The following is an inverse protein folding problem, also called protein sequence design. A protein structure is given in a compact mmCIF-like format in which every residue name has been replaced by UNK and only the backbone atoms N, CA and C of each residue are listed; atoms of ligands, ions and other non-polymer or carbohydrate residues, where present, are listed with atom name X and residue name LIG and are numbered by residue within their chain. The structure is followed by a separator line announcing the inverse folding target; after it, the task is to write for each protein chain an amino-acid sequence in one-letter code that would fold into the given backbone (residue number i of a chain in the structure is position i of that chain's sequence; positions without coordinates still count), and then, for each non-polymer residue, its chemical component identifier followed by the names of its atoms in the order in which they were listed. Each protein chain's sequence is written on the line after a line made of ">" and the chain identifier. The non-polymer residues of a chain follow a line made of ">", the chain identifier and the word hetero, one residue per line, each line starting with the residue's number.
data_IF_205091910823
#
_entry.id   IF_205091910823
#
_cell.length_a   1.000
_cell.length_b   1.000
_cell.length_c   1.000
_cell.angle_alpha   90.00
_cell.angle_beta   90.00
_cell.angle_gamma   90.00
#
_symmetry.space_group_name_H-M   'P 1'
#
loop_
_entity.id
_entity.type
_entity.pdbx_description
1 polymer ?
#
# COMPACT_ATOMS: atom_id res chain seq x y z
N UNK A 1 23.89 -8.96 -97.13
CA UNK A 1 25.44 -9.11 -96.62
C UNK A 1 25.98 -8.30 -95.63
N UNK A 2 26.38 -8.54 -94.60
CA UNK A 2 27.48 -8.28 -93.50
C UNK A 2 27.97 -6.75 -93.53
N UNK A 3 27.92 -6.37 -91.93
CA UNK A 3 28.67 -7.16 -90.66
C UNK A 3 27.87 -5.97 -89.75
N UNK A 4 27.94 -6.70 -88.35
CA UNK A 4 27.85 -5.85 -87.07
C UNK A 4 29.30 -5.46 -87.12
N UNK A 5 29.56 -3.84 -86.13
CA UNK A 5 30.37 -3.88 -84.97
C UNK A 5 29.58 -2.71 -83.91
N UNK A 6 30.08 -3.80 -82.65
CA UNK A 6 29.64 -3.39 -81.39
C UNK A 6 31.36 -2.95 -80.66
N UNK A 7 31.22 -1.67 -80.34
CA UNK A 7 32.51 -1.74 -78.98
C UNK A 7 31.75 -0.24 -78.26
N UNK A 8 31.41 -0.31 -76.94
CA UNK A 8 32.08 -0.45 -75.93
C UNK A 8 32.69 0.77 -75.20
N UNK A 9 31.85 1.65 -74.22
CA UNK A 9 32.50 2.23 -73.34
C UNK A 9 31.95 1.73 -71.87
N UNK A 10 32.79 1.43 -71.01
CA UNK A 10 33.05 1.49 -69.62
C UNK A 10 31.62 0.98 -68.74
N UNK A 11 31.61 0.36 -68.27
CA UNK A 11 30.73 0.29 -66.78
C UNK A 11 31.53 0.22 -65.94
N UNK A 12 32.29 1.13 -64.93
CA UNK A 12 32.58 0.90 -63.84
C UNK A 12 31.69 2.70 -62.60
N UNK A 13 31.64 2.04 -61.71
CA UNK A 13 31.06 2.44 -60.52
C UNK A 13 29.55 2.90 -59.75
N UNK A 14 29.03 1.29 -59.20
CA UNK A 14 28.06 1.70 -58.53
C UNK A 14 28.28 0.66 -57.26
N UNK A 15 29.13 1.29 -56.20
CA UNK A 15 29.52 0.51 -54.84
C UNK A 15 29.99 1.67 -53.77
N UNK A 16 29.68 2.82 -54.13
CA UNK A 16 29.52 3.80 -53.23
C UNK A 16 28.28 4.49 -52.66
N UNK A 17 27.29 4.03 -52.59
CA UNK A 17 25.85 4.36 -51.55
C UNK A 17 25.30 3.90 -50.47
N UNK A 18 26.07 2.48 -51.09
CA UNK A 18 25.16 1.46 -49.87
C UNK A 18 26.01 1.74 -48.10
N UNK A 19 27.09 2.41 -48.00
CA UNK A 19 28.03 2.96 -46.86
C UNK A 19 27.43 3.66 -46.06
N UNK A 20 26.84 4.96 -46.54
CA UNK A 20 26.61 6.09 -46.16
C UNK A 20 25.14 5.58 -45.47
N UNK A 21 24.43 4.79 -45.58
CA UNK A 21 23.32 4.69 -44.91
C UNK A 21 23.03 3.90 -43.74
N UNK A 22 24.39 2.83 -43.79
CA UNK A 22 24.45 2.18 -42.44
C UNK A 22 25.16 2.74 -41.28
N UNK A 23 25.49 3.76 -41.55
CA UNK A 23 26.28 4.93 -40.71
C UNK A 23 24.97 5.69 -39.69
N UNK A 24 23.87 6.26 -40.48
CA UNK A 24 22.94 6.62 -39.66
C UNK A 24 22.05 5.58 -38.95
N UNK A 25 22.66 4.43 -38.94
CA UNK A 25 21.84 3.60 -37.85
C UNK A 25 22.80 2.97 -36.38
N UNK A 26 23.97 3.71 -36.91
CA UNK A 26 24.49 3.10 -35.51
C UNK A 26 25.68 4.04 -34.99
N UNK A 27 25.82 3.42 -33.81
CA UNK A 27 26.41 4.95 -33.33
C UNK A 27 28.28 4.75 -33.35
N UNK A 28 28.77 3.15 -33.65
CA UNK A 28 30.26 2.83 -33.55
C UNK A 28 30.15 1.94 -34.57
N UNK A 29 31.12 1.40 -35.03
CA UNK A 29 31.37 -0.03 -34.92
C UNK A 29 32.86 -0.28 -34.33
N UNK A 30 32.83 -1.61 -33.60
CA UNK A 30 33.84 -2.22 -32.62
C UNK A 30 34.54 -3.39 -32.18
N UNK A 31 35.57 -3.42 -33.39
CA UNK A 31 36.09 -5.20 -33.74
C UNK A 31 34.98 -5.61 -35.07
N UNK A 32 34.86 -4.85 -35.69
CA UNK A 32 33.87 -5.30 -37.03
C UNK A 32 32.44 -5.24 -36.48
N UNK A 33 31.89 -5.40 -35.59
CA UNK A 33 30.42 -5.43 -34.84
C UNK A 33 29.98 -3.96 -34.66
N UNK A 34 28.98 -3.96 -35.44
CA UNK A 34 28.17 -2.68 -35.40
C UNK A 34 27.29 -2.37 -33.72
N UNK A 35 26.91 -1.61 -33.36
CA UNK A 35 26.73 -0.77 -32.29
C UNK A 35 25.84 0.09 -32.63
N UNK A 36 23.98 -0.25 -32.27
CA UNK A 36 23.34 0.16 -32.99
C UNK A 36 22.82 1.52 -31.97
N UNK A 37 22.31 2.49 -32.83
CA UNK A 37 21.74 3.61 -32.05
C UNK A 37 20.74 3.70 -31.21
N UNK A 38 20.17 2.99 -31.68
CA UNK A 38 19.05 2.03 -30.43
C UNK A 38 19.44 2.10 -28.90
N UNK A 39 20.69 1.38 -28.73
CA UNK A 39 21.19 1.37 -27.42
C UNK A 39 21.48 2.65 -26.91
N UNK A 40 21.93 3.88 -27.55
CA UNK A 40 22.21 5.09 -27.24
C UNK A 40 20.60 5.68 -26.39
N UNK A 41 19.56 5.66 -27.31
CA UNK A 41 17.94 6.05 -27.24
C UNK A 41 17.78 5.43 -25.87
N UNK A 42 17.95 3.96 -25.60
CA UNK A 42 17.48 3.29 -24.82
C UNK A 42 18.15 3.73 -23.26
N UNK A 43 19.31 4.12 -22.91
CA UNK A 43 19.95 4.78 -21.80
C UNK A 43 19.78 6.09 -21.99
N UNK A 44 19.05 7.28 -22.86
CA UNK A 44 18.88 8.52 -22.60
C UNK A 44 17.60 8.42 -22.32
N UNK A 45 16.60 7.45 -22.50
CA UNK A 45 15.56 7.05 -22.32
C UNK A 45 15.03 6.70 -20.31
N UNK A 46 16.04 6.38 -20.15
CA UNK A 46 16.57 5.70 -18.86
C UNK A 46 16.73 6.78 -18.02
N UNK A 47 17.82 8.11 -18.46
CA UNK A 47 18.09 9.14 -17.77
C UNK A 47 16.75 9.85 -17.92
N UNK A 48 16.26 9.98 -19.07
CA UNK A 48 14.81 11.24 -18.86
C UNK A 48 14.14 10.70 -17.81
N UNK A 49 13.58 9.27 -17.58
CA UNK A 49 13.11 8.82 -16.47
C UNK A 49 13.37 8.92 -15.00
N UNK A 50 14.97 9.18 -15.14
CA UNK A 50 15.33 9.83 -13.67
C UNK A 50 15.33 11.14 -12.94
N UNK A 51 14.32 11.27 -14.14
CA UNK A 51 14.08 13.66 -13.85
C UNK A 51 15.10 14.55 -14.07
N UNK A 52 16.64 13.42 -15.15
CA UNK A 52 17.27 14.42 -15.20
C UNK A 52 17.40 14.72 -17.02
N UNK A 53 17.62 16.08 -17.15
CA UNK A 53 17.61 16.33 -18.98
C UNK A 53 18.51 15.75 -19.24
N UNK A 54 18.36 15.21 -20.54
CA UNK A 54 19.42 14.70 -21.74
C UNK A 54 20.09 16.25 -22.22
N UNK A 55 21.16 16.68 -22.01
CA UNK A 55 21.62 17.75 -22.83
C UNK A 55 22.84 17.52 -24.05
N UNK A 56 23.29 18.17 -24.47
CA UNK A 56 23.95 17.60 -26.01
C UNK A 56 25.28 17.17 -25.50
N UNK A 57 25.73 17.73 -24.25
CA UNK A 57 26.72 16.81 -24.10
C UNK A 57 26.58 15.62 -22.92
N UNK A 58 25.31 15.68 -22.40
CA UNK A 58 25.00 14.37 -21.67
C UNK A 58 24.48 12.91 -22.91
N UNK A 59 24.30 13.35 -23.99
CA UNK A 59 24.13 12.70 -25.40
C UNK A 59 25.32 12.40 -25.95
N UNK A 60 26.69 13.09 -25.62
CA UNK A 60 27.58 13.00 -26.38
C UNK A 60 28.44 11.74 -25.21
N UNK A 61 28.06 11.78 -23.42
CA UNK A 61 28.52 11.08 -22.78
C UNK A 61 27.99 9.76 -22.66
N UNK A 62 26.43 9.80 -23.25
CA UNK A 62 25.69 8.24 -23.19
C UNK A 62 26.61 7.58 -24.43
N UNK A 63 26.71 8.20 -25.73
CA UNK A 63 27.13 8.00 -26.47
C UNK A 63 28.51 6.60 -26.41
N UNK A 64 29.59 8.08 -26.05
CA UNK A 64 30.92 7.34 -25.39
C UNK A 64 30.45 5.69 -24.39
N UNK A 65 29.84 6.09 -23.74
CA UNK A 65 28.79 5.10 -22.45
C UNK A 65 28.90 3.69 -23.52
N UNK A 66 27.92 4.05 -24.79
CA UNK A 66 27.64 2.69 -25.43
C UNK A 66 28.72 1.76 -25.92
N UNK A 67 29.39 3.17 -26.56
CA UNK A 67 30.73 2.26 -27.67
C UNK A 67 31.42 1.52 -26.10
N UNK A 68 32.04 2.46 -25.05
CA UNK A 68 32.90 1.73 -23.89
C UNK A 68 31.97 0.30 -23.43
N UNK A 69 31.00 0.18 -23.16
CA UNK A 69 30.48 -0.85 -22.83
C UNK A 69 30.06 -2.32 -23.98
N UNK A 70 30.40 -1.69 -25.06
CA UNK A 70 30.18 -2.77 -26.35
C UNK A 70 31.97 -3.37 -26.23
N UNK A 71 32.97 -2.01 -26.16
CA UNK A 71 34.57 -2.91 -25.46
C UNK A 71 34.15 -3.88 -24.60
N UNK A 72 34.13 -3.58 -23.49
CA UNK A 72 34.10 -4.32 -22.15
C UNK A 72 33.04 -5.65 -22.69
N UNK A 73 31.85 -5.72 -22.81
CA UNK A 73 30.84 -7.11 -23.01
C UNK A 73 31.87 -7.74 -24.09
N UNK A 74 32.73 -7.16 -25.19
CA UNK A 74 33.20 -8.15 -26.51
C UNK A 74 34.87 -9.10 -25.33
N UNK A 75 35.07 -8.06 -24.68
CA UNK A 75 36.09 -8.78 -23.63
C UNK A 75 35.29 -9.99 -23.08
N UNK A 76 34.89 -9.48 -22.25
CA UNK A 76 33.69 -10.39 -21.67
C UNK A 76 33.33 -11.58 -22.10
N UNK A 77 32.70 -11.42 -23.20
CA UNK A 77 32.26 -12.90 -24.12
C UNK A 77 34.00 -13.11 -24.49
N UNK A 78 34.63 -12.80 -25.02
CA UNK A 78 36.34 -13.45 -25.40
C UNK A 78 36.70 -14.52 -24.45
N UNK A 79 36.78 -14.05 -23.21
CA UNK A 79 36.95 -14.69 -21.93
C UNK A 79 35.96 -15.95 -21.40
N UNK A 80 34.72 -15.85 -22.16
CA UNK A 80 33.59 -16.72 -22.30
C UNK A 80 33.26 -16.58 -20.56
N UNK A 81 33.00 -15.31 -20.34
CA UNK A 81 31.90 -14.90 -18.74
C UNK A 81 30.51 -15.56 -18.90
N UNK A 82 30.24 -15.19 -20.33
CA UNK A 82 28.50 -15.36 -20.37
C UNK A 82 28.42 -16.93 -20.91
N UNK A 83 29.33 -17.63 -20.77
CA UNK A 83 28.97 -18.81 -20.83
C UNK A 83 29.29 -19.88 -19.24
N UNK A 84 29.63 -19.27 -18.43
CA UNK A 84 29.72 -19.36 -17.21
C UNK A 84 28.72 -20.01 -16.17
N UNK A 85 28.52 -20.93 -15.39
CA UNK A 85 27.79 -21.61 -14.72
C UNK A 85 27.01 -20.30 -13.67
N UNK A 86 27.62 -19.50 -12.90
CA UNK A 86 27.27 -18.07 -12.21
C UNK A 86 26.51 -17.12 -13.00
N UNK A 87 26.94 -16.66 -14.29
CA UNK A 87 26.15 -15.70 -14.83
C UNK A 87 25.21 -16.53 -15.42
N UNK A 88 25.09 -17.69 -15.96
CA UNK A 88 23.79 -18.33 -16.01
C UNK A 88 22.85 -18.73 -15.03
N UNK A 89 23.46 -19.29 -13.90
CA UNK A 89 22.15 -19.18 -12.65
C UNK A 89 22.02 -17.68 -12.86
N UNK A 90 22.48 -16.33 -12.16
CA UNK A 90 22.04 -15.01 -12.31
C UNK A 90 21.23 -14.49 -13.08
N UNK A 91 21.70 -14.72 -14.53
CA UNK A 91 20.85 -14.54 -15.56
C UNK A 91 19.23 -15.74 -15.23
N UNK A 92 19.20 -16.78 -14.60
CA UNK A 92 18.17 -17.80 -14.73
C UNK A 92 16.85 -16.79 -13.33
N UNK A 93 17.74 -16.31 -12.62
CA UNK A 93 17.27 -15.87 -10.99
C UNK A 93 16.79 -14.50 -11.90
N UNK A 94 17.50 -13.54 -12.43
CA UNK A 94 16.77 -12.34 -13.07
C UNK A 94 15.65 -12.58 -13.92
N UNK A 95 15.71 -13.76 -15.05
CA UNK A 95 14.57 -13.41 -15.20
C UNK A 95 13.56 -14.00 -14.56
N UNK A 96 13.48 -15.53 -13.47
CA UNK A 96 12.27 -15.25 -12.43
C UNK A 96 11.89 -14.11 -12.34
N UNK A 97 12.73 -13.20 -11.48
CA UNK A 97 12.36 -12.21 -10.96
C UNK A 97 11.32 -11.28 -11.73
N UNK A 98 12.10 -10.68 -13.09
CA UNK A 98 11.16 -9.89 -13.96
C UNK A 98 9.78 -10.58 -14.22
N UNK A 99 10.05 -11.75 -14.51
CA UNK A 99 8.39 -12.64 -14.45
C UNK A 99 7.28 -12.54 -13.47
N UNK A 100 8.03 -12.72 -11.82
CA UNK A 100 7.15 -12.46 -11.06
C UNK A 100 6.51 -11.19 -11.32
N UNK A 101 7.19 -10.21 -11.40
CA UNK A 101 7.07 -8.83 -10.83
C UNK A 101 6.23 -8.48 -11.92
N UNK A 102 6.65 -8.54 -13.01
CA UNK A 102 5.52 -8.86 -14.31
C UNK A 102 3.96 -9.69 -13.99
N UNK A 103 3.70 -10.51 -13.51
CA UNK A 103 2.94 -11.29 -12.82
C UNK A 103 2.13 -10.39 -12.50
N UNK A 104 2.68 -9.80 -11.03
CA UNK A 104 1.78 -9.05 -10.39
C UNK A 104 1.41 -7.91 -11.13
N UNK A 105 2.19 -6.93 -11.78
CA UNK A 105 1.78 -6.01 -12.29
C UNK A 105 0.56 -6.42 -13.52
N UNK A 106 0.38 -6.88 -14.25
CA UNK A 106 -0.66 -7.75 -14.46
C UNK A 106 -1.68 -7.97 -14.09
N UNK A 107 -1.75 -8.62 -12.91
CA UNK A 107 -3.09 -9.04 -12.26
C UNK A 107 -3.33 -7.50 -11.53
N UNK A 108 -2.76 -7.07 -11.39
CA UNK A 108 -3.34 -5.15 -11.01
C UNK A 108 -3.71 -4.48 -11.59
N UNK A 109 -2.96 -4.19 -13.09
CA UNK A 109 -3.78 -4.08 -14.22
C UNK A 109 -4.96 -4.70 -14.52
N UNK A 110 -5.19 -5.91 -14.25
CA UNK A 110 -6.29 -6.09 -14.84
C UNK A 110 -7.53 -6.58 -13.64
N UNK A 111 -7.00 -6.42 -12.43
CA UNK A 111 -7.62 -6.69 -11.55
C UNK A 111 -7.75 -5.04 -10.59
N UNK A 112 -8.22 -3.80 -10.91
CA UNK A 112 -8.38 -2.92 -10.50
C UNK A 112 -9.02 -2.61 -9.68
N UNK A 113 -8.87 -1.68 -8.52
CA UNK A 113 -9.81 -1.62 -6.98
C UNK A 113 -10.98 -0.66 -7.85
N UNK A 114 -11.96 -1.20 -7.91
CA UNK A 114 -13.23 -0.15 -8.15
C UNK A 114 -13.67 1.17 -6.76
N UNK A 115 -14.20 1.52 -7.61
CA UNK A 115 -15.03 2.83 -6.70
C UNK A 115 -15.94 1.91 -5.84
N UNK A 116 -16.31 0.98 -6.16
CA UNK A 116 -17.45 -0.05 -5.66
C UNK A 116 -17.04 -0.66 -4.65
N UNK A 117 -15.77 -1.20 -5.22
CA UNK A 117 -15.22 -1.96 -4.19
C UNK A 117 -14.77 -0.98 -2.82
N UNK A 118 -14.25 0.24 -3.00
CA UNK A 118 -14.07 1.23 -1.96
C UNK A 118 -15.13 1.42 -1.52
N UNK A 119 -16.52 2.01 -2.10
CA UNK A 119 -17.65 2.59 -1.14
C UNK A 119 -17.72 1.18 0.09
N UNK A 120 -18.34 -0.33 -1.01
CA UNK A 120 -18.13 -1.68 0.34
C UNK A 120 -17.59 -1.73 1.02
N UNK A 121 -16.29 -1.14 1.14
CA UNK A 121 -15.30 -1.66 2.44
C UNK A 121 -15.47 -0.22 3.44
N UNK A 122 -15.54 1.01 3.13
CA UNK A 122 -16.20 2.48 3.76
C UNK A 122 -17.69 2.07 3.92
N UNK A 123 -18.68 0.94 3.89
CA UNK A 123 -19.82 1.46 4.37
C UNK A 123 -19.61 0.53 5.16
N UNK A 124 -18.77 -1.16 5.24
CA UNK A 124 -18.42 -2.23 6.58
C UNK A 124 -17.97 -1.30 7.37
N UNK A 125 -16.83 -0.01 6.82
CA UNK A 125 -16.06 0.56 8.19
C UNK A 125 -17.22 1.34 9.15
N UNK A 126 -18.26 1.82 8.36
CA UNK A 126 -19.18 2.81 8.28
C UNK A 126 -20.13 2.43 9.78
N UNK A 127 -20.29 0.77 9.06
CA UNK A 127 -21.31 0.33 9.62
C UNK A 127 -20.90 -0.03 11.10
N UNK A 128 -19.52 -0.78 11.39
CA UNK A 128 -18.77 -0.60 12.73
C UNK A 128 -18.35 -0.07 13.63
N UNK A 129 -18.41 1.12 13.05
CA UNK A 129 -17.72 2.43 13.50
C UNK A 129 -18.83 3.60 13.57
N UNK A 130 -19.63 3.57 13.18
CA UNK A 130 -21.34 4.88 13.25
C UNK A 130 -21.94 4.41 14.15
N UNK A 131 -23.00 5.28 14.17
CA UNK A 131 -24.10 5.29 15.24
C UNK A 131 -23.93 6.52 16.37
N UNK A 132 -23.90 5.91 17.35
CA UNK A 132 -23.99 6.92 18.54
C UNK A 132 -22.16 6.67 19.67
N UNK A 133 -22.05 7.61 20.11
CA UNK A 133 -20.83 7.52 20.87
C UNK A 133 -21.33 7.73 22.19
N UNK A 134 -20.88 7.56 23.57
CA UNK A 134 -21.61 7.61 24.91
C UNK A 134 -19.99 8.20 25.33
N UNK A 135 -20.74 9.05 25.95
CA UNK A 135 -19.78 9.47 26.88
C UNK A 135 -20.03 9.29 28.45
N UNK A 136 -19.83 8.34 28.80
CA UNK A 136 -19.72 7.59 30.14
C UNK A 136 -18.93 8.20 31.64
N UNK A 137 -19.42 7.78 32.64
CA UNK A 137 -18.52 7.60 34.23
C UNK A 137 -18.94 6.61 34.51
N UNK A 138 -18.28 5.96 35.39
CA UNK A 138 -18.79 4.58 36.14
C UNK A 138 -17.53 4.86 37.32
N UNK A 139 -18.28 4.21 38.30
CA UNK A 139 -18.16 3.96 39.74
C UNK A 139 -17.73 2.04 39.77
N UNK A 140 -17.24 1.33 39.59
CA UNK A 140 -17.68 -0.12 40.12
C UNK A 140 -16.95 -0.48 41.07
N UNK A 141 -17.50 -1.46 41.76
CA UNK A 141 -17.25 -2.28 43.31
C UNK A 141 -18.08 -3.39 43.29
N UNK A 142 -17.43 -4.13 44.27
CA UNK A 142 -17.07 -5.43 44.40
C UNK A 142 -18.71 -5.60 45.04
N UNK A 143 -19.31 -5.39 46.07
CA UNK A 143 -20.48 -5.25 46.65
C UNK A 143 -21.74 -4.41 46.34
N UNK A 144 -23.12 -5.59 45.63
CA UNK A 144 -24.02 -4.88 45.56
C UNK A 144 -24.45 -3.51 46.21
N UNK A 145 -24.13 -3.63 47.67
CA UNK A 145 -24.60 -2.78 48.76
C UNK A 145 -23.58 -1.29 49.25
N UNK A 146 -22.46 -1.62 48.20
CA UNK A 146 -21.77 -0.50 48.72
C UNK A 146 -22.16 0.30 47.16
N UNK A 147 -22.14 0.02 46.18
CA UNK A 147 -23.10 0.56 45.03
C UNK A 147 -24.19 1.32 45.11
N UNK A 148 -25.58 0.51 45.88
CA UNK A 148 -26.38 0.90 46.06
C UNK A 148 -26.22 2.02 47.34
N UNK A 149 -25.16 2.21 48.06
CA UNK A 149 -24.86 3.04 49.37
C UNK A 149 -24.22 4.51 48.27
N UNK A 150 -23.29 4.12 47.36
CA UNK A 150 -22.76 4.97 46.09
C UNK A 150 -24.30 6.17 45.49
N UNK A 151 -24.94 5.05 45.31
CA UNK A 151 -26.53 5.74 44.23
C UNK A 151 -26.80 6.73 45.55
N UNK A 152 -27.10 6.47 46.80
CA UNK A 152 -28.14 7.13 47.63
C UNK A 152 -27.17 8.38 47.90
N UNK A 153 -25.91 8.23 48.26
CA UNK A 153 -25.34 9.63 48.14
C UNK A 153 -24.80 10.40 47.24
N UNK A 154 -25.47 10.06 45.65
CA UNK A 154 -24.92 10.78 44.59
C UNK A 154 -26.89 11.36 44.71
N UNK A 155 -27.70 11.04 45.18
CA UNK A 155 -29.13 11.57 45.18
C UNK A 155 -29.34 12.48 46.21
N UNK A 156 -27.76 12.60 46.94
CA UNK A 156 -28.15 13.63 48.15
C UNK A 156 -27.36 14.93 47.66
N UNK A 157 -26.66 14.83 46.43
CA UNK A 157 -25.73 15.86 45.70
C UNK A 157 -24.59 15.42 46.13
N UNK A 158 -23.88 14.21 46.37
CA UNK A 158 -22.68 14.01 46.28
C UNK A 158 -22.19 14.14 44.78
N UNK A 159 -20.40 14.60 44.65
CA UNK A 159 -19.88 14.76 43.46
C UNK A 159 -19.29 13.74 42.65
N UNK A 160 -19.70 13.08 41.54
CA UNK A 160 -19.54 11.59 40.61
C UNK A 160 -18.29 11.30 40.91
N UNK A 161 -17.21 12.56 40.57
CA UNK A 161 -15.71 12.00 40.21
C UNK A 161 -15.17 11.98 41.58
N UNK A 162 -15.54 12.69 42.71
CA UNK A 162 -14.95 12.63 43.85
C UNK A 162 -15.14 11.73 44.39
N UNK A 163 -16.08 10.42 44.37
CA UNK A 163 -16.72 9.64 44.93
C UNK A 163 -15.71 8.34 44.40
N UNK A 164 -16.26 8.31 42.47
CA UNK A 164 -14.96 7.42 41.77
C UNK A 164 -13.64 7.10 42.10
N UNK A 165 -13.06 8.34 42.65
CA UNK A 165 -11.73 8.31 43.10
C UNK A 165 -11.46 7.80 44.14
N UNK A 166 -12.39 7.81 45.03
CA UNK A 166 -12.05 7.53 46.31
C UNK A 166 -12.74 5.46 46.35
N UNK A 167 -13.76 5.36 45.61
CA UNK A 167 -14.53 4.38 45.55
C UNK A 167 -14.42 3.12 44.66
N UNK A 168 -14.01 3.39 43.50
CA UNK A 168 -14.29 2.65 41.92
C UNK A 168 -12.84 1.78 42.61
N UNK A 169 -13.14 0.78 42.16
CA UNK A 169 -12.31 -0.81 41.65
C UNK A 169 -11.84 -0.45 40.05
N UNK A 170 -12.17 0.48 39.22
CA UNK A 170 -12.01 0.24 37.72
C UNK A 170 -10.54 0.66 38.28
N UNK A 171 -9.32 0.05 37.46
CA UNK A 171 -8.12 0.74 37.44
C UNK A 171 -7.89 1.82 36.46
N UNK A 172 -8.65 1.49 35.68
CA UNK A 172 -8.71 2.79 34.34
C UNK A 172 -9.32 4.23 34.33
N UNK A 173 -10.35 4.51 34.93
CA UNK A 173 -11.11 5.38 35.26
C UNK A 173 -11.02 5.66 36.38
N UNK A 174 -11.34 5.12 37.36
CA UNK A 174 -11.17 5.57 39.29
C UNK A 174 -10.47 6.59 39.28
N UNK A 175 -9.29 6.90 38.91
CA UNK A 175 -8.50 8.05 39.62
C UNK A 175 -8.64 9.09 38.75
N UNK A 176 -9.46 8.65 37.95
CA UNK A 176 -9.85 9.79 36.71
C UNK A 176 -11.68 10.01 36.67
N UNK A 177 -12.15 10.21 37.65
CA UNK A 177 -13.35 10.31 38.16
C UNK A 177 -14.37 9.64 37.94
N UNK A 178 -13.97 7.84 37.20
CA UNK A 178 -14.89 6.92 36.34
C UNK A 178 -15.03 7.81 35.03
N UNK A 179 -14.65 9.09 34.49
CA UNK A 179 -14.92 9.00 33.08
C UNK A 179 -14.17 7.74 32.02
N UNK A 180 -14.79 7.61 31.42
CA UNK A 180 -14.40 6.21 30.20
C UNK A 180 -14.64 6.73 28.79
N UNK A 181 -14.20 8.35 29.03
CA UNK A 181 -14.21 9.21 27.42
C UNK A 181 -15.60 8.48 26.39
N UNK A 182 -15.24 9.07 25.16
CA UNK A 182 -16.23 8.80 24.33
C UNK A 182 -15.70 7.46 23.27
N UNK A 183 -16.75 6.80 23.00
CA UNK A 183 -17.20 5.49 22.97
C UNK A 183 -18.40 4.70 22.53
N UNK A 184 -18.35 4.27 21.82
CA UNK A 184 -19.64 3.65 21.34
C UNK A 184 -20.14 2.30 22.16
N UNK A 185 -21.29 1.89 22.43
CA UNK A 185 -22.20 0.65 23.47
C UNK A 185 -21.41 -0.40 23.38
N UNK A 186 -21.38 -1.10 22.52
CA UNK A 186 -19.86 -1.93 21.84
C UNK A 186 -19.02 -2.13 22.27
N UNK A 187 -18.44 -1.05 23.11
CA UNK A 187 -16.88 -1.20 23.17
C UNK A 187 -17.49 -1.95 24.94
N UNK A 188 -18.50 -1.97 25.71
CA UNK A 188 -18.89 -2.56 26.50
C UNK A 188 -19.27 -3.80 26.95
N UNK A 189 -19.26 -4.33 28.20
CA UNK A 189 -19.97 -5.49 28.33
C UNK A 189 -21.61 -5.32 28.15
N UNK A 190 -22.52 -6.33 28.08
CA UNK A 190 -23.77 -6.72 27.42
C UNK A 190 -25.11 -5.32 28.67
N UNK A 191 -24.26 -5.93 29.78
CA UNK A 191 -24.99 -5.16 31.43
C UNK A 191 -24.77 -3.79 31.24
N UNK A 192 -23.96 -3.07 30.90
CA UNK A 192 -23.30 -1.84 30.78
C UNK A 192 -23.82 -1.29 29.87
N UNK A 193 -23.64 -1.92 28.61
CA UNK A 193 -24.22 -1.25 27.54
C UNK A 193 -25.83 -0.99 27.48
N UNK A 194 -26.50 -2.18 28.07
CA UNK A 194 -28.01 -1.72 28.02
C UNK A 194 -28.08 -0.75 29.53
N UNK A 195 -27.63 -0.97 30.13
CA UNK A 195 -28.07 0.36 31.47
C UNK A 195 -27.68 1.41 30.88
N UNK A 196 -26.54 1.90 29.80
CA UNK A 196 -26.05 3.01 29.12
C UNK A 196 -27.07 3.92 28.02
N UNK A 197 -27.51 2.32 27.46
CA UNK A 197 -28.40 3.28 26.79
C UNK A 197 -29.81 3.44 26.72
N UNK A 198 -30.14 2.84 28.11
CA UNK A 198 -31.10 3.08 29.07
C UNK A 198 -31.12 5.17 29.53
N UNK A 199 -29.86 5.37 29.59
CA UNK A 199 -29.83 6.38 30.81
C UNK A 199 -30.23 7.55 29.18
N UNK A 200 -30.65 8.93 30.03
CA UNK A 200 -30.65 10.09 29.34
C UNK A 200 -29.18 10.79 29.87
N UNK A 201 -29.18 12.35 29.28
CA UNK A 201 -28.05 12.69 29.18
C UNK A 201 -27.80 13.73 30.48
N UNK A 202 -26.94 13.48 31.38
CA UNK A 202 -26.96 13.48 32.95
C UNK A 202 -27.88 12.44 33.75
N UNK A 203 -28.22 11.77 33.56
CA UNK A 203 -28.63 10.75 34.19
C UNK A 203 -27.48 9.92 34.95
N UNK A 204 -27.73 9.03 36.12
CA UNK A 204 -27.51 8.17 36.34
C UNK A 204 -28.50 7.02 36.80
N UNK A 205 -27.69 5.67 36.84
CA UNK A 205 -28.21 4.67 36.99
C UNK A 205 -29.16 4.75 38.33
N UNK A 206 -30.38 4.41 38.32
CA UNK A 206 -31.31 4.29 39.66
C UNK A 206 -30.52 2.75 40.59
N UNK A 207 -30.32 1.80 40.22
CA UNK A 207 -29.90 0.61 40.58
C UNK A 207 -28.69 0.11 39.93
N UNK A 208 -27.96 -0.65 41.07
CA UNK A 208 -26.52 -1.31 40.63
C UNK A 208 -26.78 -1.90 39.14
N UNK A 209 -25.55 -1.99 38.53
CA UNK A 209 -25.91 -2.65 37.24
C UNK A 209 -25.05 -3.81 37.11
N UNK A 210 -25.02 -5.37 37.65
CA UNK A 210 -24.11 -5.79 37.80
C UNK A 210 -23.68 -6.42 36.37
N UNK A 211 -22.31 -7.21 36.49
CA UNK A 211 -21.58 -7.92 35.76
C UNK A 211 -20.52 -8.47 35.74
N UNK A 212 -19.36 -9.51 35.10
CA UNK A 212 -18.46 -10.47 35.83
C UNK A 212 -17.37 -9.59 36.66
N UNK A 213 -17.41 -8.23 36.59
CA UNK A 213 -16.40 -7.47 37.31
C UNK A 213 -16.80 -6.69 38.26
N UNK A 214 -18.33 -6.83 38.86
CA UNK A 214 -18.97 -6.52 39.68
C UNK A 214 -19.84 -5.64 39.79
N UNK A 215 -20.37 -4.86 40.95
CA UNK A 215 -21.29 -3.63 40.63
C UNK A 215 -21.31 -2.09 39.89
N UNK A 216 -21.47 -1.65 38.72
CA UNK A 216 -21.22 -0.41 38.28
C UNK A 216 -22.50 0.45 39.08
N UNK A 217 -22.27 1.58 39.21
CA UNK A 217 -22.98 3.07 39.04
C UNK A 217 -22.76 3.97 37.79
N UNK A 218 -23.49 3.97 37.01
CA UNK A 218 -22.95 4.84 35.43
C UNK A 218 -23.73 5.87 35.22
N UNK A 219 -22.77 6.98 35.07
CA UNK A 219 -23.74 8.30 34.62
C UNK A 219 -23.73 8.25 33.21
N UNK A 220 -24.39 8.63 32.30
CA UNK A 220 -24.26 9.43 30.97
C UNK A 220 -23.93 10.67 31.30
N UNK A 221 -23.21 11.02 30.70
CA UNK A 221 -22.65 12.71 30.63
C UNK A 221 -23.16 13.46 29.58
N UNK A 222 -22.97 12.37 28.41
CA UNK A 222 -23.35 13.08 26.50
C UNK A 222 -23.41 12.17 26.14
N UNK A 223 -24.06 12.28 25.23
CA UNK A 223 -24.40 11.23 23.30
C UNK A 223 -24.02 12.13 22.15
N UNK A 224 -23.24 11.37 21.45
CA UNK A 224 -23.35 12.16 19.95
C UNK A 224 -23.30 10.87 18.93
N UNK A 225 -23.68 11.70 18.07
CA UNK A 225 -22.99 10.81 16.98
C UNK A 225 -21.48 10.82 16.16
N UNK A 226 -21.54 9.32 16.40
CA UNK A 226 -19.68 9.23 15.54
C UNK A 226 -19.61 9.45 14.52
N UNK A 227 -18.52 10.79 14.79
CA UNK A 227 -17.73 11.13 13.42
C UNK A 227 -16.80 10.55 13.26
N UNK A 228 -17.61 10.12 11.68
CA UNK A 228 -16.72 9.16 10.46
C UNK A 228 -15.88 10.55 9.73
N UNK A 229 -14.83 9.96 9.48
CA UNK A 229 -13.91 10.44 8.43
C UNK A 229 -14.88 10.69 6.87
N UNK A 230 -15.34 11.35 5.86
CA UNK A 230 -15.50 11.35 5.09
C UNK A 230 -15.19 10.46 3.74
N UNK A 231 -15.55 9.59 3.12
CA UNK A 231 -14.58 8.67 1.97
C UNK A 231 -14.28 9.23 1.12
N UNK A 232 -14.63 10.39 0.43
CA UNK A 232 -13.30 11.44 -0.36
C UNK A 232 -12.03 11.48 0.62
N UNK A 233 -12.01 11.91 1.63
CA UNK A 233 -10.51 11.79 2.60
C UNK A 233 -9.93 10.53 2.71
N UNK A 234 -10.67 9.87 2.84
CA UNK A 234 -10.35 8.55 3.06
C UNK A 234 -10.13 7.49 2.08
N UNK A 235 -10.31 7.86 0.57
CA UNK A 235 -10.37 6.99 -0.20
C UNK A 235 -9.24 6.52 -0.97
N UNK A 236 -8.38 7.50 -0.81
CA UNK A 236 -6.82 6.82 -1.29
C UNK A 236 -6.25 5.89 -0.63
N UNK A 237 -6.18 6.26 0.69
CA UNK A 237 -5.78 4.74 1.71
C UNK A 237 -6.73 3.80 1.21
N UNK A 238 -7.75 3.56 1.77
CA UNK A 238 -8.91 2.36 0.96
C UNK A 238 -8.48 1.67 0.13
N UNK A 239 -8.70 2.45 -1.12
CA UNK A 239 -8.09 1.94 -2.47
C UNK A 239 -6.39 1.30 -2.04
N UNK A 240 -5.75 1.89 -1.53
CA UNK A 240 -4.39 1.28 -1.56
C UNK A 240 -4.56 -0.07 -1.11
N UNK A 241 -5.42 -0.38 0.42
CA UNK A 241 -5.53 -0.81 1.31
C UNK A 241 -5.93 -2.49 0.52
N UNK A 242 -7.27 -2.11 -0.25
CA UNK A 242 -8.06 -3.00 -1.05
C UNK A 242 -7.02 -3.68 -2.26
N UNK A 243 -6.04 -2.74 -2.86
CA UNK A 243 -4.89 -2.96 -3.61
C UNK A 243 -4.11 -3.75 -3.13
N UNK A 244 -3.49 -3.95 -1.64
CA UNK A 244 -2.62 -4.63 -0.85
C UNK A 244 -3.50 -6.00 -0.64
N UNK A 245 -4.78 -5.90 -0.46
CA UNK A 245 -5.32 -7.43 0.14
C UNK A 245 -5.68 -7.99 -1.26
N UNK A 246 -6.08 -7.35 -2.52
CA UNK A 246 -6.49 -8.04 -3.25
C UNK A 246 -4.65 -8.97 -4.07
N UNK A 247 -4.11 -8.32 -4.17
CA UNK A 247 -2.61 -9.19 -4.39
C UNK A 247 -2.12 -9.80 -2.92
N UNK A 248 -2.32 -9.70 -2.11
CA UNK A 248 -2.07 -10.67 -0.86
C UNK A 248 -2.47 -12.00 -1.06
N UNK A 249 -4.15 -12.03 -1.16
CA UNK A 249 -5.14 -12.85 -1.49
C UNK A 249 -4.80 -13.69 -2.92
N UNK A 250 -4.60 -12.92 -3.85
CA UNK A 250 -3.84 -13.94 -5.20
C UNK A 250 -2.42 -14.31 -5.14
N UNK A 251 -2.03 -14.17 -4.16
CA UNK A 251 -0.36 -14.80 -3.53
C UNK A 251 -1.11 -15.77 -3.16
N UNK A 252 -1.88 -16.15 -2.24
CA UNK A 252 -2.10 -17.12 -1.35
C UNK A 252 -2.60 -17.96 -2.33
N UNK A 253 -3.87 -17.80 -3.13
CA UNK A 253 -4.68 -18.39 -4.11
C UNK A 253 -3.52 -19.18 -4.77
N UNK A 254 -2.79 -18.69 -5.50
CA UNK A 254 -1.33 -19.47 -5.96
C UNK A 254 -0.80 -20.04 -5.25
N UNK A 255 -0.95 -19.88 -3.68
CA UNK A 255 0.37 -20.90 -2.89
C UNK A 255 -0.51 -22.15 -3.04
N UNK A 256 -2.03 -21.89 -2.56
CA UNK A 256 -2.80 -23.24 -2.34
C UNK A 256 -2.92 -24.18 -3.17
N UNK A 257 -3.14 -23.75 -4.79
CA UNK A 257 -3.30 -24.57 -6.05
C UNK A 257 -2.16 -24.90 -5.95
N UNK A 258 -0.68 -24.44 -5.39
CA UNK A 258 0.59 -25.40 -6.21
C UNK A 258 0.40 -26.33 -5.09
N UNK A 259 1.40 -27.68 -6.07
CA UNK A 259 1.43 -28.55 -5.34
C UNK A 259 2.85 -28.66 -5.17
N UNK A 260 3.11 -28.60 -3.54
CA UNK A 260 4.60 -28.53 -3.32
C UNK A 260 4.50 -29.55 -2.38
N UNK A 261 5.56 -30.61 -2.58
CA UNK A 261 5.99 -31.66 -1.95
C UNK A 261 7.18 -31.24 -0.63
#
# INVERSE_FOLDING_TARGET
>A
MKKKLISSIAFVALMGSLSAVADAQNVAIVNGKAVPMARVEALSQQVARSGRQVTPEMQQQIKDEVIAREVFIQEAQKMGLDASEDFKTQMELARQTILIRELFTNYQKTHPVTDADIQAEYDKFAASNGGKEYRARHILVEKEAEAKAIIAQLKKGGKFDEIAKKASKDPGSGAKGGDLDWAPAGNYVAEFATALKALTKGQTTDTPVKSQFGYHVIRLDDIRDAQLPKLDDVKPQVAQQLQQQKLAKYQEELRNKAKVE
#
